data_IF_676597991980
#
_entry.id   IF_676597991980
#
_cell.length_a   1.000
_cell.length_b   1.000
_cell.length_c   1.000
_cell.angle_alpha   90.00
_cell.angle_beta   90.00
_cell.angle_gamma   90.00
#
_symmetry.space_group_name_H-M   'P 1'
#
loop_
_entity.id
_entity.type
_entity.pdbx_description
1 polymer ?
#
# COMPACT_ATOMS: atom_id res chain seq x y z
N UNK A 1 16.12 1.64 13.46
CA UNK A 1 15.55 2.33 12.15
C UNK A 1 17.05 1.37 10.87
N UNK A 2 16.41 0.62 10.20
CA UNK A 2 17.83 0.42 9.22
C UNK A 2 17.91 1.54 8.57
N UNK A 3 19.50 2.04 8.43
CA UNK A 3 20.15 2.81 7.74
C UNK A 3 19.99 2.78 6.29
N UNK A 4 19.86 1.79 5.61
CA UNK A 4 20.07 1.67 4.29
C UNK A 4 18.50 0.82 3.96
N UNK A 5 17.65 2.04 2.96
CA UNK A 5 16.45 1.40 2.77
C UNK A 5 16.71 0.69 1.54
N UNK A 6 17.63 0.40 0.99
CA UNK A 6 17.86 -0.67 -0.42
C UNK A 6 18.21 -2.03 0.44
N UNK A 7 19.28 -1.51 1.27
CA UNK A 7 19.42 -3.08 2.36
C UNK A 7 18.17 -4.03 2.95
N UNK A 8 17.21 -3.03 3.68
CA UNK A 8 15.69 -3.21 4.12
C UNK A 8 15.24 -3.60 3.26
N UNK A 9 14.74 -3.62 1.46
CA UNK A 9 13.93 -3.77 0.82
C UNK A 9 14.67 -4.87 0.33
N UNK A 10 16.26 -5.13 -0.13
CA UNK A 10 16.55 -6.28 -0.46
C UNK A 10 16.31 -7.85 0.20
N UNK A 11 16.28 -7.37 1.70
CA UNK A 11 15.94 -8.27 2.77
C UNK A 11 14.80 -8.95 2.67
N UNK A 12 13.64 -7.88 2.51
CA UNK A 12 12.44 -8.38 2.17
C UNK A 12 12.30 -9.16 0.93
N UNK A 13 12.86 -8.72 0.20
CA UNK A 13 13.21 -9.53 -1.60
C UNK A 13 13.37 -10.94 -1.07
N UNK A 14 14.45 -11.08 -0.65
CA UNK A 14 14.68 -12.43 -0.10
C UNK A 14 14.02 -13.36 0.88
N UNK A 15 13.30 -12.47 1.50
CA UNK A 15 12.19 -13.09 2.70
C UNK A 15 11.19 -13.67 1.57
N UNK A 16 10.78 -12.67 1.03
CA UNK A 16 9.51 -13.27 0.31
C UNK A 16 9.87 -14.56 -1.34
N UNK A 17 10.72 -14.25 -1.39
CA UNK A 17 11.49 -15.41 -2.16
C UNK A 17 11.40 -15.93 -1.58
N UNK A 18 11.83 -16.33 -0.51
CA UNK A 18 12.04 -17.60 0.08
C UNK A 18 13.81 -18.40 -0.03
N UNK A 19 14.22 -17.14 -0.41
CA UNK A 19 15.97 -17.72 -1.18
C UNK A 19 16.70 -16.85 0.22
N UNK A 20 17.57 -17.54 0.15
CA UNK A 20 19.34 -17.19 1.15
C UNK A 20 20.31 -16.90 0.15
N UNK A 21 20.49 -17.32 -0.78
CA UNK A 21 21.37 -16.70 -1.96
C UNK A 21 20.99 -16.14 -3.26
N UNK A 22 21.99 -15.51 -3.69
CA UNK A 22 21.40 -14.41 -4.92
C UNK A 22 21.33 -15.72 -6.29
N UNK A 23 21.97 -16.90 -6.29
CA UNK A 23 22.23 -17.89 -7.21
C UNK A 23 20.19 -18.85 -7.00
N UNK A 24 19.77 -18.78 -5.69
CA UNK A 24 18.90 -18.89 -5.50
C UNK A 24 17.69 -18.29 -6.08
N UNK A 25 17.66 -16.95 -5.96
CA UNK A 25 17.03 -15.95 -5.83
C UNK A 25 16.92 -15.74 -7.79
N UNK A 26 18.11 -15.95 -8.02
CA UNK A 26 17.92 -16.33 -9.83
C UNK A 26 17.22 -16.79 -10.21
N UNK A 27 17.73 -18.47 -9.98
CA UNK A 27 17.17 -19.51 -10.06
C UNK A 27 15.46 -19.30 -10.31
N UNK A 28 15.01 -18.75 -9.18
CA UNK A 28 13.48 -18.57 -9.08
C UNK A 28 13.14 -17.58 -9.89
N UNK A 29 13.60 -15.99 -10.12
CA UNK A 29 14.13 -15.38 -11.39
C UNK A 29 13.98 -15.68 -12.77
N UNK A 30 14.30 -17.07 -13.29
CA UNK A 30 14.84 -17.67 -14.19
C UNK A 30 16.27 -16.92 -15.02
N UNK A 31 16.63 -16.19 -14.35
CA UNK A 31 17.44 -15.24 -14.65
C UNK A 31 19.34 -15.73 -14.46
N UNK A 32 20.01 -15.36 -15.19
CA UNK A 32 22.06 -15.83 -14.81
C UNK A 32 21.72 -15.13 -13.85
N UNK A 33 22.78 -15.80 -12.33
CA UNK A 33 23.23 -14.77 -11.54
C UNK A 33 23.76 -13.66 -11.56
N UNK A 34 24.22 -13.30 -12.32
CA UNK A 34 25.45 -12.05 -12.96
C UNK A 34 24.13 -11.23 -12.96
N UNK A 35 23.37 -11.38 -13.53
CA UNK A 35 22.09 -9.95 -13.57
C UNK A 35 21.80 -9.65 -12.07
N UNK A 36 21.14 -10.85 -11.01
CA UNK A 36 20.98 -10.93 -9.61
C UNK A 36 22.17 -9.57 -9.02
N UNK A 37 23.60 -9.88 -9.24
CA UNK A 37 24.48 -9.46 -8.47
C UNK A 37 24.65 -7.70 -9.50
N UNK A 38 24.46 -7.79 -10.17
CA UNK A 38 24.90 -6.35 -11.02
C UNK A 38 23.32 -5.46 -10.75
N UNK A 39 22.42 -6.02 -10.45
CA UNK A 39 20.77 -5.04 -10.26
C UNK A 39 21.36 -4.94 -8.96
N UNK A 40 21.61 -5.32 -7.91
CA UNK A 40 22.11 -5.74 -6.02
C UNK A 40 23.04 -4.47 -6.26
N UNK A 41 24.28 -4.63 -7.03
CA UNK A 41 25.55 -3.79 -7.12
C UNK A 41 24.94 -2.52 -7.40
N UNK A 42 24.41 -2.09 -8.10
CA UNK A 42 23.57 -1.21 -8.53
C UNK A 42 22.61 -0.05 -7.72
N UNK A 43 22.30 -1.40 -6.41
CA UNK A 43 21.03 -1.25 -5.64
C UNK A 43 20.11 -0.75 -6.26
N UNK A 44 19.75 -1.79 -7.15
CA UNK A 44 18.03 -1.51 -7.78
C UNK A 44 17.59 -2.70 -7.69
N UNK A 45 15.96 -2.53 -7.92
CA UNK A 45 15.14 -4.09 -7.72
C UNK A 45 14.29 -4.14 -8.75
N UNK A 46 14.70 -4.75 -9.90
CA UNK A 46 14.07 -4.37 -10.98
C UNK A 46 12.04 -4.56 -11.14
N UNK A 47 11.73 -4.07 -11.76
CA UNK A 47 10.12 -4.59 -11.91
C UNK A 47 9.43 -5.36 -11.68
N UNK A 48 10.17 -6.28 -12.51
CA UNK A 48 9.98 -7.82 -13.50
C UNK A 48 9.83 -8.56 -11.89
N UNK A 49 11.24 -8.01 -10.90
CA UNK A 49 11.22 -9.49 -9.74
C UNK A 49 9.73 -9.13 -9.19
N UNK A 50 9.47 -8.07 -8.88
CA UNK A 50 8.09 -7.82 -8.23
C UNK A 50 6.98 -8.01 -8.71
N UNK A 51 7.08 -8.14 -9.86
CA UNK A 51 5.78 -8.79 -10.35
C UNK A 51 5.88 -10.45 -10.47
N UNK A 52 7.29 -10.78 -10.82
CA UNK A 52 7.83 -12.29 -10.39
C UNK A 52 6.83 -12.75 -9.49
N UNK A 53 6.83 -12.10 -8.48
CA UNK A 53 6.81 -12.08 -7.21
C UNK A 53 5.21 -12.24 -6.95
N UNK A 54 4.74 -10.90 -7.03
CA UNK A 54 3.17 -10.75 -7.30
C UNK A 54 1.86 -11.88 -7.61
N UNK A 55 2.66 -12.33 -8.69
CA UNK A 55 2.12 -13.72 -9.52
C UNK A 55 2.32 -14.66 -8.82
N UNK A 56 3.65 -14.96 -8.45
CA UNK A 56 3.13 -16.39 -7.73
C UNK A 56 2.65 -16.26 -6.45
N UNK A 57 2.84 -15.36 -5.41
CA UNK A 57 2.14 -15.27 -3.94
C UNK A 57 1.38 -14.43 -3.59
N UNK A 58 1.17 -12.98 -4.54
CA UNK A 58 0.15 -12.52 -4.36
C UNK A 58 0.87 -11.20 -3.47
N UNK A 59 2.62 -10.87 -3.20
CA UNK A 59 3.30 -10.20 -2.14
C UNK A 59 2.80 -8.88 -3.00
N UNK A 60 3.18 -7.95 -2.42
CA UNK A 60 2.56 -6.53 -2.41
C UNK A 60 3.77 -6.27 -2.35
N UNK A 61 3.94 -5.22 -4.20
CA UNK A 61 4.71 -4.71 -4.16
C UNK A 61 5.89 -3.32 -3.26
N UNK A 62 4.83 -2.80 -3.13
CA UNK A 62 5.39 -1.36 -1.98
C UNK A 62 5.67 -1.89 -0.68
N UNK A 63 5.14 -3.14 -0.84
CA UNK A 63 5.81 -3.66 1.04
C UNK A 63 7.10 -4.38 0.95
N UNK A 64 7.29 -4.50 -0.12
CA UNK A 64 9.00 -5.13 -0.56
C UNK A 64 9.90 -3.80 -0.55
N UNK A 65 9.63 -2.72 -1.15
CA UNK A 65 10.21 -1.57 -1.65
C UNK A 65 10.25 -0.74 0.09
N UNK A 66 9.34 -0.50 0.35
CA UNK A 66 8.80 0.39 1.52
C UNK A 66 9.23 -0.46 3.11
N UNK A 67 8.67 -1.28 3.06
CA UNK A 67 8.04 -2.27 4.62
C UNK A 67 6.40 -1.74 4.97
N UNK A 68 6.34 -0.76 4.50
CA UNK A 68 4.48 -0.39 4.72
C UNK A 68 3.79 -1.39 3.57
N UNK A 69 2.04 -0.91 4.10
CA UNK A 69 1.25 -1.88 3.86
C UNK A 69 1.08 -3.16 4.27
N UNK A 70 0.66 -4.11 3.69
CA UNK A 70 0.32 -5.66 3.64
C UNK A 70 1.23 -6.56 3.06
N UNK A 71 1.83 -7.78 3.60
CA UNK A 71 2.41 -8.11 2.91
C UNK A 71 2.58 -8.87 1.76
N UNK A 72 0.82 -9.53 1.79
CA UNK A 72 0.28 -10.11 0.27
C UNK A 72 -0.75 -9.15 0.26
N UNK A 73 -1.06 -9.20 -0.97
CA UNK A 73 -2.43 -8.54 -1.78
C UNK A 73 -3.24 -9.84 -1.08
N UNK A 74 -4.66 -9.25 -0.99
CA UNK A 74 -5.71 -10.00 -0.76
C UNK A 74 -6.97 -10.00 -2.13
N UNK A 75 -7.44 -10.79 -3.08
CA UNK A 75 -7.85 -10.96 -3.64
C UNK A 75 -9.37 -10.03 -2.90
N UNK A 76 -10.36 -8.93 -3.62
CA UNK A 76 -11.05 -8.68 -2.83
C UNK A 76 -12.21 -9.30 -3.20
N UNK A 77 -12.47 -10.22 -2.10
CA UNK A 77 -14.14 -10.64 -2.33
C UNK A 77 -14.95 -9.89 -2.41
N UNK A 78 -15.85 -10.32 -3.99
CA UNK A 78 -17.05 -9.64 -3.78
C UNK A 78 -18.41 -9.06 -3.43
N UNK A 79 -17.59 -9.20 -1.83
CA UNK A 79 -19.03 -9.58 -0.61
C UNK A 79 -17.69 -7.95 0.15
N UNK A 80 -16.88 -7.69 -0.28
CA UNK A 80 -16.14 -6.95 0.62
C UNK A 80 -15.90 -4.97 -0.34
N UNK A 81 -17.28 -4.74 0.16
CA UNK A 81 -17.03 -3.56 -0.33
C UNK A 81 -15.95 -2.74 0.47
N UNK A 82 -15.32 -2.39 -0.02
CA UNK A 82 -14.28 -1.49 0.60
C UNK A 82 -15.12 0.09 0.08
N UNK A 83 -15.37 0.94 0.86
CA UNK A 83 -16.01 2.16 1.33
C UNK A 83 -14.79 2.91 1.05
N UNK A 84 -14.47 3.18 -0.09
CA UNK A 84 -13.02 4.39 -0.19
C UNK A 84 -14.47 5.27 -0.32
N UNK A 85 -14.25 5.94 1.06
CA UNK A 85 -15.07 7.57 1.14
C UNK A 85 -13.97 8.46 0.24
N UNK A 86 -14.10 8.51 -1.02
CA UNK A 86 -13.92 9.97 -1.79
C UNK A 86 -14.39 11.12 -0.69
N UNK A 87 -13.60 11.41 0.16
CA UNK A 87 -13.73 12.94 0.02
C UNK A 87 -13.34 13.95 -1.19
N UNK A 88 -14.47 14.35 -1.54
CA UNK A 88 -14.16 15.14 -3.11
C UNK A 88 -13.86 16.50 -2.19
N UNK A 89 -12.41 16.97 -1.69
CA UNK A 89 -12.00 18.16 -0.97
C UNK A 89 -12.16 19.16 -2.18
N UNK A 90 -12.75 20.18 -1.99
CA UNK A 90 -12.92 20.83 -2.90
C UNK A 90 -12.70 22.44 -1.75
N UNK A 91 -11.52 23.08 -2.34
CA UNK A 91 -11.29 24.04 -1.75
C UNK A 91 -11.87 25.14 -1.07
N UNK A 92 -12.11 25.82 0.00
CA UNK A 92 -13.19 26.82 0.06
C UNK A 92 -12.76 27.95 -0.56
N UNK A 93 -11.97 28.37 -1.31
CA UNK A 93 -11.43 29.65 -2.25
C UNK A 93 -12.20 29.01 -3.77
N UNK A 94 -12.62 27.66 -4.35
CA UNK A 94 -13.26 27.58 -5.34
C UNK A 94 -14.53 27.67 -4.60
N UNK A 95 -14.72 27.59 -3.64
CA UNK A 95 -16.45 27.50 -3.56
C UNK A 95 -16.97 28.38 -3.42
N UNK A 96 -18.51 28.01 -4.10
CA UNK A 96 -19.83 29.45 -3.83
C UNK A 96 -19.86 29.55 -2.21
N UNK A 97 -20.23 30.47 -1.72
CA UNK A 97 -21.14 31.59 -0.81
C UNK A 97 -22.31 30.25 -0.40
N UNK A 98 -23.30 29.56 -1.43
CA UNK A 98 -23.65 29.34 -1.53
C UNK A 98 -23.76 27.84 -1.31
N UNK A 99 -23.20 27.20 -1.88
CA UNK A 99 -22.29 25.58 -1.65
C UNK A 99 -21.93 25.23 -0.40
N UNK A 100 -21.12 26.85 0.04
CA UNK A 100 -20.88 26.30 2.00
C UNK A 100 -22.04 26.36 2.92
N UNK A 101 -23.09 26.82 2.47
CA UNK A 101 -24.46 26.93 3.41
C UNK A 101 -25.03 26.18 3.18
N UNK A 102 -25.27 25.56 1.94
CA UNK A 102 -25.95 24.10 1.90
C UNK A 102 -24.86 22.92 3.02
N UNK A 103 -23.96 22.89 2.83
CA UNK A 103 -22.86 21.74 3.41
C UNK A 103 -22.89 22.53 4.94
N UNK A 104 -23.16 23.28 5.78
CA UNK A 104 -23.47 24.01 7.09
C UNK A 104 -24.66 23.74 7.08
N UNK A 105 -25.42 23.56 6.59
CA UNK A 105 -27.18 23.60 6.80
C UNK A 105 -27.37 22.02 7.00
N UNK A 106 -26.33 21.08 5.96
CA UNK A 106 -26.12 19.61 6.14
C UNK A 106 -25.84 19.48 7.82
N UNK A 107 -24.66 19.58 7.97
CA UNK A 107 -24.20 19.23 9.24
C UNK A 107 -24.75 19.60 10.42
N UNK A 108 -25.31 20.52 10.49
CA UNK A 108 -26.11 21.03 11.58
C UNK A 108 -27.52 19.94 12.00
N UNK A 109 -28.12 19.68 10.74
CA UNK A 109 -29.07 18.94 10.56
C UNK A 109 -28.69 17.58 11.24
N UNK A 110 -27.63 16.95 10.42
CA UNK A 110 -26.66 15.65 11.12
C UNK A 110 -26.42 15.32 12.65
N UNK A 111 -26.04 17.00 13.49
CA UNK A 111 -25.91 16.85 13.95
C UNK A 111 -27.05 16.83 14.92
N UNK A 112 -28.14 17.59 15.08
CA UNK A 112 -29.25 17.38 15.65
C UNK A 112 -29.83 15.93 15.62
N UNK A 113 -29.51 14.97 14.62
CA UNK A 113 -30.01 13.82 14.20
C UNK A 113 -29.65 13.08 14.91
N UNK A 114 -28.06 12.92 15.16
CA UNK A 114 -27.10 12.16 16.23
C UNK A 114 -27.70 11.65 17.45
N UNK A 115 -27.54 10.70 18.02
CA UNK A 115 -27.73 10.53 19.96
C UNK A 115 -26.60 11.16 20.17
N UNK A 116 -27.56 11.38 21.83
CA UNK A 116 -26.52 11.96 22.35
C UNK A 116 -25.08 11.37 22.93
N UNK A 117 -23.82 11.66 22.58
CA UNK A 117 -22.57 11.00 22.71
C UNK A 117 -22.53 10.13 24.66
N UNK A 118 -23.44 10.68 25.23
CA UNK A 118 -23.33 9.95 26.60
C UNK A 118 -23.75 8.86 26.42
N UNK A 119 -24.65 7.82 25.48
CA UNK A 119 -25.16 6.82 24.75
C UNK A 119 -24.05 5.71 24.82
N UNK A 120 -22.74 5.89 24.58
CA UNK A 120 -22.13 5.37 24.20
C UNK A 120 -20.81 4.29 25.46
N UNK A 121 -21.19 4.80 26.33
CA UNK A 121 -19.94 4.69 27.52
C UNK A 121 -21.30 3.61 28.93
N UNK A 122 -22.53 3.16 28.34
CA UNK A 122 -23.09 2.09 29.42
C UNK A 122 -22.75 0.57 29.04
#
# INVERSE_FOLDING_TARGET
>A
MDKDPFAAATKRLFKVAKCKTQLQLANFMGIRQSSVSDAIRRKSIPAEWLLTLLRHDQTNPDWVLTGKGPRYLRPVDDNTVTVIHVTKFRPVTESSTQELLIELMRREREQRLAPPRAALLA
#
